data_IF_996196080034
#
_entry.id   IF_996196080034
#
_cell.length_a   1.000
_cell.length_b   1.000
_cell.length_c   1.000
_cell.angle_alpha   90.00
_cell.angle_beta   90.00
_cell.angle_gamma   90.00
#
_symmetry.space_group_name_H-M   'P 1'
#
loop_
_entity.id
_entity.type
_entity.pdbx_description
1 polymer ?
#
# COMPACT_ATOMS: atom_id res chain seq x y z
N UNK A 1 28.12 -41.58 -56.87
CA UNK A 1 26.98 -40.51 -57.79
C UNK A 1 26.14 -40.79 -57.46
N UNK A 2 25.00 -38.99 -57.54
CA UNK A 2 25.82 -38.02 -57.46
C UNK A 2 24.91 -37.18 -56.00
N UNK A 3 25.46 -35.99 -55.85
CA UNK A 3 24.89 -34.72 -54.78
C UNK A 3 23.79 -34.76 -54.30
N UNK A 4 23.40 -34.45 -53.04
CA UNK A 4 22.24 -33.83 -52.99
C UNK A 4 22.44 -32.05 -52.53
N UNK A 5 22.07 -31.19 -52.93
CA UNK A 5 22.46 -29.96 -52.10
C UNK A 5 21.74 -29.55 -50.84
N UNK A 6 22.01 -28.58 -50.16
CA UNK A 6 21.43 -27.83 -49.29
C UNK A 6 20.79 -26.52 -49.77
N UNK A 7 19.27 -26.61 -49.40
CA UNK A 7 18.81 -25.36 -49.55
C UNK A 7 18.90 -24.30 -48.48
N UNK A 8 19.19 -23.30 -49.14
CA UNK A 8 19.33 -22.00 -48.33
C UNK A 8 18.22 -21.72 -47.64
N UNK A 9 18.48 -20.98 -46.46
CA UNK A 9 17.61 -19.80 -45.20
C UNK A 9 17.06 -18.78 -45.86
N UNK A 10 15.53 -18.85 -45.65
CA UNK A 10 14.88 -17.42 -45.84
C UNK A 10 14.31 -17.59 -44.39
N UNK A 11 14.90 -16.37 -43.42
CA UNK A 11 14.51 -15.79 -42.37
C UNK A 11 13.44 -15.20 -42.91
N UNK A 12 12.08 -14.75 -42.14
CA UNK A 12 10.94 -14.03 -42.90
C UNK A 12 11.77 -12.81 -42.26
N UNK A 13 11.69 -11.51 -42.57
CA UNK A 13 12.06 -10.10 -42.19
C UNK A 13 10.66 -9.80 -41.04
N UNK A 14 10.64 -9.94 -40.36
CA UNK A 14 9.89 -9.12 -38.88
C UNK A 14 10.59 -7.57 -39.17
N UNK A 15 9.13 -7.21 -40.15
CA UNK A 15 8.39 -5.54 -39.97
C UNK A 15 8.81 -5.18 -38.36
N UNK A 16 9.15 -3.58 -38.33
CA UNK A 16 9.36 -3.40 -36.88
C UNK A 16 8.36 -2.09 -37.33
N UNK A 17 7.31 -1.87 -37.00
CA UNK A 17 6.06 -1.12 -36.90
C UNK A 17 4.91 -1.66 -35.76
N UNK A 18 5.40 -1.26 -34.68
CA UNK A 18 4.19 -0.26 -33.56
C UNK A 18 4.90 -0.06 -32.88
N UNK A 19 5.43 1.44 -32.52
CA UNK A 19 5.67 2.43 -31.30
C UNK A 19 4.81 2.17 -30.38
N UNK A 20 4.86 1.57 -29.40
CA UNK A 20 4.32 2.25 -27.86
C UNK A 20 4.59 3.14 -27.60
N UNK A 21 5.42 3.90 -27.62
CA UNK A 21 6.28 5.33 -26.90
C UNK A 21 5.38 6.19 -27.41
N UNK A 22 4.39 6.58 -27.81
CA UNK A 22 3.63 8.21 -28.25
C UNK A 22 2.37 8.47 -27.31
N UNK A 23 1.58 7.37 -26.66
CA UNK A 23 0.96 7.68 -26.06
C UNK A 23 0.58 7.62 -24.23
N UNK A 24 1.32 7.16 -23.78
CA UNK A 24 1.86 7.81 -22.60
C UNK A 24 1.98 9.35 -22.00
N UNK A 25 2.61 9.69 -22.62
CA UNK A 25 2.96 11.21 -22.02
C UNK A 25 1.61 12.28 -21.84
N UNK A 26 0.81 11.92 -22.52
CA UNK A 26 -0.02 13.34 -22.42
C UNK A 26 -1.07 12.51 -21.54
N UNK A 27 -1.34 11.25 -21.59
CA UNK A 27 -1.96 10.55 -20.51
C UNK A 27 -1.79 10.94 -18.96
N UNK A 28 -0.86 10.42 -19.13
CA UNK A 28 -0.15 10.81 -16.98
C UNK A 28 -0.05 12.52 -16.79
N UNK A 29 0.54 12.99 -17.48
CA UNK A 29 0.11 14.82 -17.43
C UNK A 29 -1.22 15.03 -17.40
N UNK A 30 -2.17 14.56 -18.07
CA UNK A 30 -3.20 14.71 -18.00
C UNK A 30 -4.14 13.54 -16.34
N UNK A 31 -3.57 12.34 -16.24
CA UNK A 31 -3.94 11.99 -14.77
C UNK A 31 -3.74 12.74 -13.81
N UNK A 32 -1.85 13.01 -13.68
CA UNK A 32 -1.83 13.85 -12.79
C UNK A 32 -2.42 15.35 -12.57
N UNK A 33 -2.98 15.52 -13.67
CA UNK A 33 -3.66 17.26 -13.91
C UNK A 33 -5.44 17.08 -13.34
N UNK A 34 -5.82 15.53 -14.20
CA UNK A 34 -6.89 15.57 -13.36
C UNK A 34 -7.16 14.84 -12.08
N UNK A 35 -6.54 14.51 -11.04
CA UNK A 35 -6.20 14.71 -9.42
C UNK A 35 -6.42 15.74 -9.10
N UNK A 36 -5.62 16.75 -9.34
CA UNK A 36 -6.02 18.18 -9.34
C UNK A 36 -7.55 18.79 -9.28
N UNK A 37 -8.22 17.66 -9.92
CA UNK A 37 -9.90 17.73 -9.85
C UNK A 37 -10.75 16.95 -9.67
N UNK A 38 -10.08 15.57 -9.29
CA UNK A 38 -11.05 14.36 -9.41
C UNK A 38 -11.29 14.17 -7.90
N UNK A 39 -11.50 15.41 -7.07
CA UNK A 39 -12.43 15.09 -6.12
C UNK A 39 -13.88 15.00 -6.83
N UNK A 40 -14.47 14.16 -7.46
CA UNK A 40 -15.77 13.64 -7.77
C UNK A 40 -16.24 15.07 -7.28
N UNK A 41 -17.19 15.73 -7.99
CA UNK A 41 -18.19 16.81 -7.65
C UNK A 41 -18.89 16.09 -6.38
N UNK A 42 -18.85 16.97 -5.20
CA UNK A 42 -19.48 17.62 -3.79
C UNK A 42 -19.80 15.86 -3.68
N UNK A 43 -19.05 15.44 -2.59
CA UNK A 43 -19.47 15.05 -1.24
C UNK A 43 -20.52 13.75 -1.71
N UNK A 44 -20.83 12.94 -2.44
CA UNK A 44 -22.51 12.50 -2.77
C UNK A 44 -22.38 10.98 -1.52
N UNK A 45 -23.01 11.65 -0.47
CA UNK A 45 -23.15 10.24 0.74
C UNK A 45 -24.91 9.84 0.05
N UNK A 46 -24.67 8.46 0.30
CA UNK A 46 -26.15 8.27 -0.26
C UNK A 46 -26.98 8.14 0.86
N UNK A 47 -28.49 8.07 1.18
CA UNK A 47 -29.08 8.46 2.09
C UNK A 47 -28.85 7.70 3.33
N UNK A 48 -28.27 6.52 3.93
CA UNK A 48 -27.50 6.26 4.52
C UNK A 48 -26.24 6.50 5.53
N UNK A 49 -25.31 8.17 4.53
CA UNK A 49 -24.58 8.29 5.34
C UNK A 49 -22.56 7.87 4.53
N UNK A 50 -23.12 6.69 3.67
CA UNK A 50 -22.08 5.91 3.21
C UNK A 50 -21.51 6.79 2.15
N UNK A 51 -20.04 7.08 1.59
CA UNK A 51 -19.53 7.37 0.49
C UNK A 51 -19.46 5.97 -0.43
N UNK A 52 -19.30 5.89 -1.58
CA UNK A 52 -19.26 4.71 -2.43
C UNK A 52 -17.96 5.37 -3.48
N UNK A 53 -16.97 4.29 -3.73
CA UNK A 53 -16.26 4.28 -4.82
C UNK A 53 -16.23 2.97 -5.61
N UNK A 54 -16.21 3.17 -7.19
CA UNK A 54 -16.21 1.69 -7.99
C UNK A 54 -14.60 1.48 -7.72
N UNK A 55 -13.97 1.11 -7.21
CA UNK A 55 -12.72 1.08 -7.55
C UNK A 55 -12.24 0.17 -8.89
N UNK A 56 -11.10 0.15 -9.54
CA UNK A 56 -10.65 -0.27 -10.68
C UNK A 56 -9.21 -0.56 -10.69
N UNK A 57 -8.84 -2.26 -11.47
CA UNK A 57 -7.52 -2.48 -10.91
C UNK A 57 -7.61 -3.27 -12.65
N UNK A 58 -7.58 -2.72 -13.30
CA UNK A 58 -7.23 -3.26 -14.94
C UNK A 58 -8.57 -2.96 -15.70
N UNK A 59 -9.27 -4.21 -15.92
CA UNK A 59 -10.38 -4.32 -16.57
C UNK A 59 -11.57 -4.79 -15.56
N UNK A 60 -11.20 -4.91 -14.34
CA UNK A 60 -11.77 -5.49 -13.10
C UNK A 60 -12.15 -3.98 -11.96
N UNK A 61 -13.63 -3.90 -11.72
CA UNK A 61 -14.14 -2.91 -10.84
C UNK A 61 -14.79 -3.67 -9.37
N UNK A 62 -14.65 -3.41 -8.61
CA UNK A 62 -15.36 -3.84 -6.86
C UNK A 62 -15.50 -2.49 -6.41
N UNK A 63 -17.13 -2.44 -5.48
CA UNK A 63 -17.48 -1.47 -4.88
C UNK A 63 -16.65 -1.07 -3.55
N UNK A 64 -16.43 -0.30 -2.99
CA UNK A 64 -15.88 0.04 -1.62
C UNK A 64 -16.81 1.19 -1.01
N UNK A 65 -17.51 1.22 -0.27
CA UNK A 65 -18.18 1.59 1.24
C UNK A 65 -17.69 1.65 2.33
N UNK A 66 -17.36 3.49 2.42
CA UNK A 66 -16.72 3.75 3.82
C UNK A 66 -18.05 5.01 4.67
N UNK A 67 -18.18 4.65 6.02
CA UNK A 67 -18.76 5.62 6.50
C UNK A 67 -18.09 5.84 7.89
N UNK A 68 -18.72 6.09 8.49
CA UNK A 68 -18.06 6.64 10.12
C UNK A 68 -19.52 6.39 11.61
N UNK A 69 -19.24 5.29 11.97
CA UNK A 69 -20.09 4.65 12.94
C UNK A 69 -21.51 4.13 12.13
N UNK A 70 -21.52 3.67 10.85
CA UNK A 70 -22.24 3.12 10.10
C UNK A 70 -22.41 1.45 9.87
N UNK A 71 -22.05 0.86 10.68
CA UNK A 71 -22.20 -0.73 10.65
C UNK A 71 -23.24 -1.21 9.96
N UNK A 72 -24.18 -1.18 10.32
CA UNK A 72 -25.65 -1.66 10.14
C UNK A 72 -25.41 -0.92 8.39
N UNK A 73 -25.56 0.14 7.91
CA UNK A 73 -25.72 0.28 6.90
C UNK A 73 -24.63 -0.48 5.87
N UNK A 74 -23.35 -0.50 5.75
CA UNK A 74 -22.38 -1.02 5.31
C UNK A 74 -23.02 -2.62 5.37
N UNK A 75 -23.52 -3.36 6.18
CA UNK A 75 -23.53 -5.00 5.64
C UNK A 75 -25.21 -5.20 5.43
N UNK A 76 -25.56 -3.92 4.88
CA UNK A 76 -26.80 -3.44 3.91
C UNK A 76 -26.63 -3.98 3.02
N UNK A 77 -24.95 -3.42 2.66
CA UNK A 77 -24.48 -3.40 1.42
C UNK A 77 -23.69 -4.29 1.13
N UNK A 78 -23.21 -5.17 2.19
CA UNK A 78 -23.02 -6.81 1.97
C UNK A 78 -24.20 -7.72 1.42
N UNK A 79 -25.30 -7.56 1.52
CA UNK A 79 -26.67 -8.28 1.28
C UNK A 79 -26.81 -8.10 0.00
N UNK A 80 -26.96 -6.50 -0.11
CA UNK A 80 -27.01 -5.75 -1.93
C UNK A 80 -26.15 -6.79 -2.69
N UNK A 81 -25.25 -6.72 -2.28
CA UNK A 81 -23.78 -6.97 -3.40
C UNK A 81 -23.80 -8.68 -3.34
N UNK A 82 -24.12 -8.89 -2.49
CA UNK A 82 -23.52 -10.56 -2.41
C UNK A 82 -25.16 -11.48 -2.88
N UNK A 83 -25.59 -11.65 -3.77
CA UNK A 83 -26.63 -12.16 -4.11
C UNK A 83 -26.87 -13.63 -2.97
N UNK A 84 -25.96 -14.36 -3.29
CA UNK A 84 -26.63 -15.86 -2.14
C UNK A 84 -25.03 -16.19 -1.80
N UNK A 85 -25.26 -16.08 -0.35
CA UNK A 85 -24.23 -17.28 0.56
C UNK A 85 -24.24 -17.59 1.35
N UNK A 86 -23.63 -18.81 2.04
CA UNK A 86 -24.22 -19.80 3.38
C UNK A 86 -23.96 -18.83 4.65
N UNK A 87 -22.61 -18.59 4.73
CA UNK A 87 -22.44 -17.67 5.80
C UNK A 87 -21.37 -16.90 5.44
N UNK A 88 -21.02 -16.24 6.52
CA UNK A 88 -19.68 -15.37 6.51
C UNK A 88 -18.60 -16.10 7.45
N UNK A 89 -17.06 -16.29 6.85
CA UNK A 89 -16.51 -16.53 7.35
C UNK A 89 -15.23 -15.49 8.08
N UNK A 90 -15.45 -15.24 8.69
CA UNK A 90 -14.35 -13.86 9.71
C UNK A 90 -13.33 -13.94 10.30
N UNK A 91 -12.48 -13.28 10.03
CA UNK A 91 -11.00 -13.63 10.15
C UNK A 91 -10.27 -12.24 11.31
N UNK A 92 -10.08 -12.39 12.13
CA UNK A 92 -9.38 -11.41 13.58
C UNK A 92 -7.96 -12.05 13.57
N UNK A 93 -7.78 -10.65 14.17
CA UNK A 93 -6.33 -10.89 15.57
C UNK A 93 -6.82 -10.94 16.66
N UNK A 94 -6.22 -10.59 17.79
CA UNK A 94 -6.46 -11.01 18.65
C UNK A 94 -7.29 -9.23 19.64
N UNK A 95 -5.99 -8.32 19.17
CA UNK A 95 -7.07 -6.71 18.94
C UNK A 95 -8.44 -6.80 18.71
N UNK A 96 -8.37 -7.15 17.30
CA UNK A 96 -9.72 -6.70 16.04
C UNK A 96 -10.96 -7.68 16.78
N UNK A 97 -10.44 -8.77 17.41
CA UNK A 97 -11.57 -9.42 18.51
C UNK A 97 -11.80 -9.19 19.83
N UNK A 98 -11.07 -7.55 20.23
CA UNK A 98 -11.42 -7.42 21.79
C UNK A 98 -12.32 -5.94 21.38
N UNK A 99 -11.58 -5.08 20.10
CA UNK A 99 -12.24 -4.04 19.84
C UNK A 99 -13.52 -3.43 18.75
N UNK A 100 -13.42 -4.36 18.11
CA UNK A 100 -14.12 -4.53 16.81
C UNK A 100 -15.06 -5.47 16.43
N UNK A 101 -14.73 -6.63 16.72
CA UNK A 101 -15.82 -8.11 16.38
C UNK A 101 -17.09 -7.58 17.23
N UNK A 102 -16.81 -7.28 18.40
CA UNK A 102 -18.33 -7.37 19.46
C UNK A 102 -19.62 -6.18 18.41
N UNK A 103 -18.86 -5.39 17.84
CA UNK A 103 -20.10 -4.34 17.23
C UNK A 103 -20.26 -4.81 16.22
N UNK A 104 -19.16 -5.27 15.45
CA UNK A 104 -19.26 -5.98 13.89
C UNK A 104 -20.76 -7.64 14.11
N UNK A 105 -19.74 -8.05 14.71
CA UNK A 105 -21.22 -9.33 15.23
C UNK A 105 -22.64 -8.76 15.66
N UNK A 106 -22.58 -8.29 16.50
CA UNK A 106 -23.81 -7.26 16.82
C UNK A 106 -24.96 -6.74 15.62
N UNK A 107 -24.29 -6.25 14.56
CA UNK A 107 -24.94 -5.38 13.51
C UNK A 107 -25.04 -6.48 12.52
N UNK A 108 -24.03 -8.05 12.46
CA UNK A 108 -24.32 -9.24 11.46
C UNK A 108 -25.49 -10.14 12.27
N UNK A 109 -25.67 -10.10 13.18
CA UNK A 109 -26.84 -10.87 13.91
C UNK A 109 -28.28 -9.91 13.95
N UNK A 110 -28.19 -8.67 14.30
CA UNK A 110 -29.13 -8.05 14.18
C UNK A 110 -29.86 -8.06 12.14
N UNK A 111 -28.97 -8.52 11.37
CA UNK A 111 -29.62 -8.26 10.12
C UNK A 111 -29.71 -9.70 10.00
N UNK A 112 -29.49 -11.03 10.76
CA UNK A 112 -29.72 -12.22 10.28
C UNK A 112 -28.96 -12.73 9.44
N UNK A 113 -27.50 -12.27 10.06
CA UNK A 113 -26.61 -13.05 9.05
C UNK A 113 -25.81 -14.15 9.73
N UNK A 114 -25.34 -15.26 8.92
CA UNK A 114 -24.59 -16.65 9.76
C UNK A 114 -23.17 -16.20 9.30
N UNK A 115 -22.60 -16.17 10.78
CA UNK A 115 -21.04 -16.30 10.29
C UNK A 115 -20.11 -17.40 11.70
N UNK A 116 -19.09 -17.75 11.03
CA UNK A 116 -17.75 -18.22 11.81
C UNK A 116 -16.62 -17.39 11.53
N UNK A 117 -15.98 -17.54 12.85
CA UNK A 117 -14.99 -16.92 13.19
C UNK A 117 -13.56 -17.79 13.22
N UNK A 118 -12.49 -17.17 12.73
CA UNK A 118 -11.01 -17.89 13.11
C UNK A 118 -10.22 -16.40 13.49
N UNK A 119 -9.47 -17.03 13.90
CA UNK A 119 -8.11 -15.86 14.71
C UNK A 119 -6.77 -16.34 14.90
N UNK A 120 -6.44 -15.38 14.21
CA UNK A 120 -4.79 -16.02 13.97
C UNK A 120 -3.41 -14.68 14.62
N UNK A 121 -2.45 -14.82 14.64
CA UNK A 121 -1.49 -13.94 15.35
C UNK A 121 -1.79 -12.58 15.07
N UNK A 122 -1.51 -11.58 15.79
CA UNK A 122 -1.29 -10.07 14.92
C UNK A 122 -0.03 -9.82 14.45
N UNK A 123 0.86 -10.84 14.82
CA UNK A 123 2.37 -10.04 14.55
C UNK A 123 3.09 -10.87 12.68
N UNK A 124 4.15 -9.66 12.34
CA UNK A 124 4.13 -10.16 10.99
C UNK A 124 4.97 -11.57 11.19
N UNK A 125 5.75 -12.14 12.17
CA UNK A 125 6.23 -13.78 12.53
C UNK A 125 4.81 -14.51 12.04
N UNK A 126 3.44 -14.07 12.76
CA UNK A 126 2.40 -14.94 12.22
C UNK A 126 1.64 -14.66 10.87
N UNK A 127 2.29 -14.10 9.99
CA UNK A 127 1.96 -14.16 8.79
C UNK A 127 3.03 -15.49 7.81
N UNK A 128 2.78 -16.14 8.21
CA UNK A 128 3.02 -17.87 7.83
C UNK A 128 2.52 -18.93 7.27
N UNK A 129 2.85 -20.15 6.42
CA UNK A 129 2.26 -20.81 6.24
C UNK A 129 1.60 -21.69 7.22
N UNK A 130 1.95 -21.54 8.04
CA UNK A 130 1.42 -22.32 9.46
C UNK A 130 0.32 -21.73 10.17
N UNK A 131 -0.58 -20.15 10.07
CA UNK A 131 -1.29 -19.78 10.07
C UNK A 131 -2.31 -19.79 8.81
N UNK A 132 -1.75 -19.91 7.69
CA UNK A 132 -2.71 -20.54 6.70
C UNK A 132 -3.20 -21.84 6.68
N UNK A 133 -2.39 -22.54 6.96
CA UNK A 133 -2.66 -24.01 7.74
C UNK A 133 -3.93 -24.04 8.35
N UNK A 134 -3.98 -23.16 9.50
CA UNK A 134 -4.61 -22.87 10.60
C UNK A 134 -6.14 -22.34 10.26
N UNK A 135 -6.24 -21.33 9.19
CA UNK A 135 -7.05 -21.19 8.86
C UNK A 135 -7.84 -21.87 7.62
N UNK A 136 -7.05 -22.42 6.77
CA UNK A 136 -7.60 -23.48 5.97
C UNK A 136 -8.30 -24.49 6.62
N UNK A 137 -7.95 -25.15 7.88
CA UNK A 137 -7.97 -25.99 8.64
C UNK A 137 -9.82 -25.46 9.34
N UNK A 138 -9.84 -24.10 9.75
CA UNK A 138 -10.87 -23.81 11.01
C UNK A 138 -11.83 -23.75 9.87
N UNK A 139 -11.45 -23.16 8.64
CA UNK A 139 -12.53 -23.05 7.52
C UNK A 139 -13.46 -24.36 6.86
N UNK A 140 -12.48 -25.23 6.77
CA UNK A 140 -13.41 -26.36 5.89
C UNK A 140 -13.94 -27.43 7.27
N UNK A 141 -13.44 -27.40 8.61
CA UNK A 141 -13.92 -27.74 10.18
C UNK A 141 -15.53 -26.85 10.32
N UNK A 142 -15.58 -25.61 10.02
CA UNK A 142 -16.68 -25.33 10.21
C UNK A 142 -17.39 -25.45 9.17
N UNK A 143 -17.26 -26.17 8.30
CA UNK A 143 -18.42 -26.61 7.25
C UNK A 143 -18.40 -25.52 5.71
N UNK A 144 -17.02 -24.95 6.15
CA UNK A 144 -17.28 -23.90 4.53
C UNK A 144 -17.42 -24.36 3.35
N UNK A 145 -18.18 -23.77 2.47
CA UNK A 145 -18.28 -24.00 0.59
C UNK A 145 -17.96 -23.29 -0.02
N UNK A 146 -18.08 -23.41 -1.00
CA UNK A 146 -17.66 -22.42 -2.86
C UNK A 146 -18.80 -21.22 -2.55
N UNK A 147 -19.76 -21.23 -1.75
CA UNK A 147 -20.51 -19.88 -1.07
C UNK A 147 -19.94 -19.42 0.07
N UNK A 148 -19.57 -19.82 1.08
CA UNK A 148 -18.77 -19.18 2.06
C UNK A 148 -18.05 -18.30 1.40
N UNK A 149 -18.11 -17.18 2.24
CA UNK A 149 -17.32 -15.35 2.05
C UNK A 149 -16.32 -15.19 2.80
N UNK A 150 -15.52 -15.38 2.81
CA UNK A 150 -14.07 -14.96 3.13
C UNK A 150 -14.11 -13.71 3.86
N UNK A 151 -14.19 -12.87 4.80
CA UNK A 151 -14.28 -11.86 5.45
C UNK A 151 -13.09 -11.55 6.45
N UNK A 152 -11.39 -11.26 6.22
CA UNK A 152 -10.93 -10.37 7.11
C UNK A 152 -11.15 -9.06 7.47
N UNK A 153 -11.49 -9.26 8.86
CA UNK A 153 -11.92 -8.19 9.52
C UNK A 153 -10.62 -8.03 10.70
N UNK A 154 -9.45 -7.06 9.78
CA UNK A 154 -8.28 -6.26 10.80
C UNK A 154 -7.03 -5.60 9.85
N UNK A 155 -5.89 -5.15 10.33
CA UNK A 155 -5.27 -4.99 9.45
C UNK A 155 -4.48 -5.72 8.40
N UNK A 156 -3.50 -5.09 7.70
CA UNK A 156 -2.92 -5.68 6.47
C UNK A 156 -2.43 -7.39 6.94
N UNK A 157 -1.71 -7.71 7.69
CA UNK A 157 -1.93 -9.58 7.91
C UNK A 157 -2.50 -9.85 8.15
N UNK A 158 -3.91 -9.72 8.93
CA UNK A 158 -4.99 -10.44 8.85
C UNK A 158 -5.82 -10.44 6.86
N UNK A 159 -5.81 -9.23 6.40
CA UNK A 159 -6.29 -9.30 5.29
C UNK A 159 -5.21 -9.97 4.21
N UNK A 160 -4.05 -9.77 4.17
CA UNK A 160 -2.96 -10.43 3.16
C UNK A 160 -3.64 -12.36 3.60
N UNK A 161 -3.41 -12.64 4.49
CA UNK A 161 -3.29 -13.99 4.95
C UNK A 161 -4.54 -14.71 4.59
N UNK A 162 -5.74 -14.33 4.95
CA UNK A 162 -7.01 -14.56 4.88
C UNK A 162 -7.11 -14.64 3.48
N UNK A 163 -7.30 -13.63 2.78
CA UNK A 163 -7.68 -12.90 1.25
C UNK A 163 -6.65 -14.31 0.47
N UNK A 164 -5.08 -14.64 0.90
CA UNK A 164 -4.86 -15.96 0.71
C UNK A 164 -5.40 -17.21 0.23
N UNK A 165 -5.75 -17.31 1.79
CA UNK A 165 -6.78 -18.46 1.99
C UNK A 165 -8.00 -18.29 1.02
N UNK A 166 -8.64 -17.27 0.86
CA UNK A 166 -9.77 -16.91 -0.19
C UNK A 166 -9.39 -17.08 -1.40
N UNK A 167 -8.25 -16.80 -2.09
CA UNK A 167 -8.02 -17.40 -3.40
C UNK A 167 -7.37 -19.07 -3.59
N UNK A 168 -7.24 -19.36 -2.83
CA UNK A 168 -6.87 -21.03 -2.44
C UNK A 168 -7.51 -21.94 -2.24
N UNK A 169 -8.97 -21.30 -1.84
CA UNK A 169 -10.28 -22.25 -1.15
C UNK A 169 -10.90 -22.34 -2.29
N UNK A 170 -11.28 -23.74 -2.75
CA UNK A 170 -11.98 -24.09 -3.85
C UNK A 170 -11.64 -23.43 -5.24
N UNK A 171 -10.26 -23.22 -5.16
CA UNK A 171 -9.83 -22.32 -6.86
C UNK A 171 -10.06 -21.11 -6.26
N UNK A 172 -10.91 -20.29 -5.34
CA UNK A 172 -11.12 -18.84 -5.76
C UNK A 172 -12.67 -18.85 -4.76
N UNK A 173 -12.86 -18.70 -3.73
CA UNK A 173 -13.84 -17.95 -2.93
C UNK A 173 -14.26 -16.49 -2.78
N UNK A 174 -15.27 -16.15 -2.85
CA UNK A 174 -15.12 -14.54 -2.74
C UNK A 174 -14.85 -13.71 -1.20
N UNK A 175 -14.17 -13.13 -1.30
CA UNK A 175 -13.86 -12.01 -0.10
C UNK A 175 -13.83 -10.63 -0.27
N UNK A 176 -14.40 -10.33 0.84
CA UNK A 176 -14.80 -8.93 1.55
C UNK A 176 -13.95 -8.50 2.48
N UNK A 177 -13.37 -7.62 1.86
CA UNK A 177 -12.00 -6.70 2.86
C UNK A 177 -13.13 -5.66 3.94
N UNK A 178 -12.48 -5.89 5.21
CA UNK A 178 -13.15 -4.54 6.35
C UNK A 178 -12.29 -4.76 7.22
N UNK A 179 -11.06 -3.32 6.85
CA UNK A 179 -10.03 -2.88 6.99
C UNK A 179 -10.56 -2.20 8.55
N UNK A 180 -9.41 -2.62 9.52
CA UNK A 180 -9.71 -1.97 10.85
C UNK A 180 -8.50 -1.28 11.09
N UNK A 181 -7.77 -1.15 10.65
CA UNK A 181 -6.19 -0.16 10.71
C UNK A 181 -6.78 1.00 9.33
N UNK A 182 -6.52 1.92 9.54
CA UNK A 182 -6.01 3.44 8.45
C UNK A 182 -5.46 3.02 7.52
N UNK A 183 -4.13 2.31 7.72
CA UNK A 183 -3.10 2.11 6.67
C UNK A 183 -3.56 1.29 5.46
N UNK A 184 -4.63 -0.13 6.33
CA UNK A 184 -4.74 -1.42 5.64
C UNK A 184 -5.95 -0.64 4.60
N UNK A 185 -7.16 0.39 4.81
CA UNK A 185 -7.98 0.60 4.20
C UNK A 185 -7.53 1.32 2.94
N UNK A 186 -6.42 2.30 3.24
CA UNK A 186 -5.88 3.09 1.38
C UNK A 186 -4.70 1.85 0.75
N UNK A 187 -4.38 1.09 1.88
CA UNK A 187 -3.07 0.23 1.24
C UNK A 187 -3.26 -1.02 0.43
N UNK A 188 -3.40 -1.87 1.75
CA UNK A 188 -3.65 -3.42 1.15
C UNK A 188 -5.18 -4.23 0.75
N UNK A 189 -6.34 -3.32 0.90
CA UNK A 189 -7.43 -3.66 0.63
C UNK A 189 -7.89 -2.98 -0.69
N UNK A 190 -6.50 -2.14 -1.24
CA UNK A 190 -6.89 -1.38 -2.40
C UNK A 190 -5.78 -1.82 -3.64
N UNK A 191 -5.49 -3.62 -3.54
CA UNK A 191 -4.32 -4.05 -4.09
C UNK A 191 -5.32 -5.55 -4.18
N UNK A 192 -5.05 -6.29 -5.72
CA UNK A 192 -4.79 -7.68 -5.68
C UNK A 192 -3.56 -8.62 -5.32
N UNK A 193 -2.52 -8.02 -4.36
CA UNK A 193 -1.77 -8.58 -3.86
C UNK A 193 -2.18 -9.83 -2.50
N UNK A 194 -2.19 -10.25 -2.30
CA UNK A 194 -2.47 -11.54 -1.02
C UNK A 194 -1.32 -12.40 -0.90
N UNK A 195 -0.22 -12.32 0.36
CA UNK A 195 0.89 -12.82 0.30
C UNK A 195 1.25 -13.58 1.78
N UNK A 196 1.89 -14.25 2.06
CA UNK A 196 2.86 -14.29 3.69
C UNK A 196 4.09 -14.44 3.48
N UNK A 197 4.41 -14.48 4.50
CA UNK A 197 6.30 -14.78 4.68
C UNK A 197 6.49 -16.26 4.09
N UNK A 198 7.44 -16.51 3.67
CA UNK A 198 8.77 -17.67 3.68
C UNK A 198 9.96 -17.72 4.12
N UNK A 199 10.18 -18.62 4.70
CA UNK A 199 12.10 -18.39 5.16
C UNK A 199 12.25 -17.55 5.56
N UNK A 200 11.90 -16.28 5.95
CA UNK A 200 12.64 -15.04 6.17
C UNK A 200 12.54 -14.14 5.29
N UNK A 201 11.58 -14.66 3.78
CA UNK A 201 11.74 -13.49 2.96
C UNK A 201 10.48 -12.75 3.45
N UNK A 202 9.85 -11.63 3.34
CA UNK A 202 8.54 -10.97 3.24
C UNK A 202 7.38 -11.05 2.15
N UNK A 203 6.28 -11.61 2.18
CA UNK A 203 5.36 -11.64 0.92
C UNK A 203 5.74 -12.46 -0.08
N UNK A 204 6.76 -13.31 0.31
CA UNK A 204 7.03 -14.17 -0.95
C UNK A 204 6.74 -14.99 -1.66
N UNK A 205 5.35 -15.43 -0.99
CA UNK A 205 4.50 -17.23 -1.27
C UNK A 205 3.05 -15.95 -1.42
N UNK A 206 2.49 -15.76 -2.58
CA UNK A 206 1.23 -15.29 -2.88
C UNK A 206 0.33 -15.73 -4.38
N UNK A 207 -0.55 -15.07 -4.32
CA UNK A 207 -1.12 -14.60 -5.67
C UNK A 207 -2.03 -13.27 -5.43
N UNK A 208 -2.65 -12.91 -6.94
CA UNK A 208 -3.49 -12.13 -6.94
C UNK A 208 -4.78 -12.11 -6.54
N UNK A 209 -5.55 -11.91 -5.96
CA UNK A 209 -7.04 -12.17 -6.01
C UNK A 209 -7.67 -10.80 -5.67
N UNK A 210 -8.78 -10.65 -6.47
CA UNK A 210 -9.52 -9.46 -6.16
C UNK A 210 -10.58 -9.31 -5.26
N UNK A 211 -11.03 -8.54 -4.05
CA UNK A 211 -11.78 -8.66 -3.61
C UNK A 211 -13.60 -7.97 -4.02
N UNK A 212 -14.30 -8.95 -3.83
CA UNK A 212 -15.78 -8.82 -4.34
C UNK A 212 -16.08 -7.17 -3.98
N UNK A 213 -15.90 -6.97 -2.80
CA UNK A 213 -16.25 -5.74 -1.69
C UNK A 213 -15.40 -4.99 -0.86
N UNK A 214 -15.43 -4.22 -0.34
CA UNK A 214 -14.51 -3.86 0.29
C UNK A 214 -15.67 -2.71 1.48
N UNK A 215 -15.60 -2.47 3.03
CA UNK A 215 -16.20 -2.40 3.74
C UNK A 215 -15.47 -2.05 4.55
N UNK A 216 -15.52 -0.11 4.65
CA UNK A 216 -14.95 0.71 5.87
C UNK A 216 -15.38 1.56 6.80
N UNK A 217 -15.37 0.77 7.87
CA UNK A 217 -16.23 2.17 9.13
C UNK A 217 -14.91 2.40 9.62
N UNK A 218 -14.97 3.91 9.76
CA UNK A 218 -13.70 4.52 9.99
C UNK A 218 -14.07 5.04 12.07
N UNK A 219 -14.82 4.51 12.51
CA UNK A 219 -15.31 4.54 13.89
C UNK A 219 -14.07 2.85 14.48
N UNK A 220 -13.63 2.06 13.35
CA UNK A 220 -12.84 1.26 14.09
C UNK A 220 -10.94 1.80 14.38
N UNK A 221 -11.11 3.12 13.61
CA UNK A 221 -9.76 3.48 13.72
C UNK A 221 -9.41 4.37 15.34
N UNK A 222 -10.75 4.72 15.40
CA UNK A 222 -10.77 5.39 17.48
C UNK A 222 -9.84 4.55 18.26
N UNK A 223 -9.65 2.59 18.26
CA UNK A 223 -9.04 2.14 18.73
C UNK A 223 -7.45 1.82 18.36
N UNK A 224 -7.23 2.39 17.50
CA UNK A 224 -5.88 2.63 17.64
C UNK A 224 -4.68 3.65 17.97
N UNK A 225 -3.95 2.73 17.84
CA UNK A 225 -2.36 3.41 19.30
C UNK A 225 -2.24 4.53 18.18
N UNK A 226 -1.64 5.63 18.87
CA UNK A 226 -1.18 7.03 17.97
C UNK A 226 0.11 6.14 16.83
N UNK A 227 0.26 5.19 17.27
CA UNK A 227 1.57 4.80 16.71
C UNK A 227 1.37 4.24 15.03
N UNK A 228 -0.10 3.31 15.35
CA UNK A 228 -0.71 3.13 14.27
C UNK A 228 -1.45 3.90 13.14
N UNK A 229 -2.02 5.27 13.82
CA UNK A 229 -2.45 6.34 13.32
C UNK A 229 -1.34 6.70 12.25
N UNK A 230 -0.69 7.59 13.32
CA UNK A 230 0.83 8.08 12.05
C UNK A 230 1.34 6.91 11.05
N UNK A 231 1.16 5.53 11.31
CA UNK A 231 1.77 4.56 10.16
C UNK A 231 1.18 5.15 8.55
N UNK A 232 -0.27 5.14 9.22
CA UNK A 232 -1.60 5.08 7.90
C UNK A 232 -1.32 6.70 7.55
N UNK A 233 -1.18 7.96 8.72
CA UNK A 233 -0.79 9.23 7.78
C UNK A 233 0.36 9.28 6.98
N UNK A 234 1.50 8.53 7.37
CA UNK A 234 2.76 8.13 6.61
C UNK A 234 2.76 8.01 4.87
N UNK A 235 2.14 6.59 4.99
CA UNK A 235 1.31 6.58 3.27
C UNK A 235 0.68 7.67 2.80
N UNK A 236 -0.36 8.77 3.46
CA UNK A 236 -0.99 10.34 2.60
C UNK A 236 -0.13 10.73 2.89
N UNK A 237 0.79 11.02 3.25
CA UNK A 237 2.13 12.11 3.34
C UNK A 237 2.99 11.71 1.78
N UNK A 238 3.22 10.24 1.85
CA UNK A 238 3.67 10.04 0.67
C UNK A 238 2.65 10.29 -0.70
N UNK A 239 1.11 10.46 -0.71
CA UNK A 239 0.51 10.65 -1.47
C UNK A 239 0.40 11.93 -1.88
N UNK A 240 0.61 12.81 -0.75
CA UNK A 240 0.43 14.18 -1.02
C UNK A 240 1.73 14.59 -1.65
N UNK A 241 2.89 14.02 -1.32
CA UNK A 241 4.17 14.25 -1.84
C UNK A 241 4.36 13.88 -3.30
N UNK A 242 3.81 12.77 -3.52
CA UNK A 242 3.82 12.39 -5.47
C UNK A 242 2.51 13.22 -6.08
N UNK A 243 1.23 13.93 -5.34
CA UNK A 243 0.44 14.25 -6.56
C UNK A 243 -0.17 15.65 -5.56
N UNK A 244 0.47 16.23 -5.03
CA UNK A 244 -0.21 17.84 -4.52
C UNK A 244 -1.46 17.83 -4.19
N UNK A 245 -1.86 18.99 -4.16
CA UNK A 245 -3.35 19.45 -4.33
C UNK A 245 -4.21 18.86 -3.43
N UNK A 246 -4.86 18.42 -3.13
CA UNK A 246 -5.86 17.66 -2.11
C UNK A 246 -5.36 16.72 -1.56
N UNK A 247 -4.62 15.97 -1.88
CA UNK A 247 -3.67 15.40 -0.80
C UNK A 247 -2.99 16.09 0.25
N UNK A 248 -2.17 17.46 -0.91
CA UNK A 248 -1.27 18.35 0.10
C UNK A 248 -2.12 18.97 1.25
N UNK A 249 -3.07 19.20 0.79
CA UNK A 249 -4.29 20.24 1.61
C UNK A 249 -4.41 19.66 2.98
N UNK A 250 -5.00 18.18 2.53
CA UNK A 250 -5.52 17.54 3.45
C UNK A 250 -4.41 17.05 4.59
N UNK A 251 -3.06 17.13 3.96
CA UNK A 251 -2.15 16.37 4.74
C UNK A 251 -1.63 18.09 5.57
N UNK A 252 -1.81 18.89 4.95
CA UNK A 252 -1.18 20.21 5.69
C UNK A 252 -2.15 20.71 6.75
N UNK A 253 -3.45 20.34 6.80
CA UNK A 253 -4.74 20.17 7.66
C UNK A 253 -4.86 19.61 8.99
N UNK A 254 -4.48 18.59 8.52
CA UNK A 254 -3.94 17.21 9.54
C UNK A 254 -3.09 16.94 10.16
N UNK A 255 -2.10 17.62 9.95
CA UNK A 255 -0.76 17.33 10.29
C UNK A 255 -0.30 18.50 10.98
N UNK A 256 -0.17 19.40 10.36
CA UNK A 256 0.59 21.29 10.27
C UNK A 256 -0.18 22.18 11.50
N UNK A 257 -1.69 21.87 11.10
CA UNK A 257 -2.60 22.50 11.75
C UNK A 257 -2.98 22.03 13.14
N UNK A 258 -4.29 20.35 12.81
CA UNK A 258 -4.82 19.68 13.63
C UNK A 258 -3.88 18.97 14.76
N UNK A 259 -2.19 18.25 13.91
CA UNK A 259 -1.34 17.25 15.07
C UNK A 259 -1.74 16.40 15.08
N UNK A 260 -2.25 15.94 13.75
CA UNK A 260 -3.04 14.31 13.93
C UNK A 260 -4.37 13.72 14.08
N UNK A 261 -4.89 15.12 14.61
CA UNK A 261 -6.62 14.70 15.06
C UNK A 261 -7.46 15.12 13.88
N UNK A 262 -7.76 14.00 13.81
CA UNK A 262 -8.82 14.15 12.41
C UNK A 262 -10.22 14.13 13.31
N UNK A 263 -11.36 14.85 13.01
CA UNK A 263 -12.54 14.68 13.18
C UNK A 263 -13.35 13.57 12.58
N UNK A 264 -14.16 12.69 12.71
CA UNK A 264 -15.05 11.70 11.84
C UNK A 264 -15.12 12.19 11.00
N UNK A 265 -15.24 13.28 10.13
CA UNK A 265 -15.39 13.85 8.86
C UNK A 265 -14.22 13.61 7.95
N UNK A 266 -13.19 14.07 8.56
CA UNK A 266 -11.54 14.11 8.32
C UNK A 266 -11.34 13.32 7.69
N UNK A 267 -11.21 11.71 9.01
CA UNK A 267 -10.82 10.78 8.65
C UNK A 267 -11.52 10.02 7.63
N UNK A 268 -12.84 10.30 7.52
CA UNK A 268 -13.65 9.74 6.25
C UNK A 268 -13.13 10.04 5.15
N UNK A 269 -12.80 11.19 4.83
CA UNK A 269 -12.27 12.03 3.74
C UNK A 269 -10.99 11.53 3.39
N UNK A 270 -10.27 11.30 4.75
CA UNK A 270 -8.53 11.08 4.47
C UNK A 270 -8.84 9.68 4.19
N UNK A 271 -9.34 8.46 4.41
CA UNK A 271 -9.96 6.90 3.88
C UNK A 271 -9.99 7.22 2.47
N UNK A 272 -10.67 7.60 2.35
CA UNK A 272 -11.91 7.82 0.87
C UNK A 272 -10.69 8.33 -0.11
N UNK A 273 -10.05 9.71 0.23
CA UNK A 273 -8.97 10.24 -0.85
C UNK A 273 -7.47 9.47 -0.59
N UNK A 274 -7.34 8.59 0.29
CA UNK A 274 -6.05 7.64 0.23
C UNK A 274 -6.24 6.21 -0.45
N UNK A 275 -7.91 5.83 -0.62
CA UNK A 275 -8.30 4.38 -1.04
C UNK A 275 -7.97 5.44 -2.99
N UNK A 276 -8.82 6.19 -3.25
CA UNK A 276 -9.17 6.72 -4.83
C UNK A 276 -7.40 6.69 -5.29
N UNK A 277 -6.44 7.05 -4.27
CA UNK A 277 -5.47 7.31 -4.96
C UNK A 277 -4.78 6.54 -5.54
N UNK A 278 -5.01 5.03 -5.58
CA UNK A 278 -4.91 3.91 -5.94
C UNK A 278 -5.07 3.57 -7.55
N UNK A 279 -6.36 3.98 -7.16
CA UNK A 279 -7.39 3.55 -8.36
C UNK A 279 -7.04 4.47 -10.06
N UNK A 280 -6.31 4.84 -9.95
CA UNK A 280 -5.51 6.16 -10.79
C UNK A 280 -4.71 5.43 -11.20
N UNK A 281 -3.96 4.78 -10.92
CA UNK A 281 -2.83 4.17 -11.21
C UNK A 281 -2.89 2.31 -11.74
N UNK A 282 -3.48 1.70 -10.68
CA UNK A 282 -3.77 0.40 -10.87
C UNK A 282 -5.11 0.10 -12.27
N UNK A 283 -5.62 0.86 -12.36
CA UNK A 283 -6.16 1.14 -13.76
C UNK A 283 -5.21 0.54 -15.02
N UNK A 284 -4.40 1.40 -14.74
CA UNK A 284 -3.79 1.01 -16.23
C UNK A 284 -2.22 0.10 -16.05
N UNK A 285 -1.65 0.14 -14.31
CA UNK A 285 -0.85 -0.82 -13.97
C UNK A 285 -1.59 -1.90 -13.02
N UNK A 286 -2.19 -2.86 -13.52
CA UNK A 286 -3.08 -3.49 -12.45
C UNK A 286 -2.30 -4.81 -11.92
N UNK A 287 -0.86 -5.28 -12.11
CA UNK A 287 0.40 -5.57 -11.70
C UNK A 287 1.19 -4.98 -11.20
N UNK A 288 1.25 -4.21 -10.91
CA UNK A 288 2.27 -3.09 -10.22
C UNK A 288 3.52 -3.11 -10.25
N UNK A 289 3.99 -2.96 -11.95
CA UNK A 289 4.83 -3.11 -12.43
C UNK A 289 5.55 -2.28 -13.03
N UNK A 290 4.74 -0.66 -13.34
CA UNK A 290 5.53 0.27 -14.01
C UNK A 290 4.67 1.44 -13.41
N UNK A 291 4.10 2.04 -13.60
CA UNK A 291 3.38 3.40 -13.05
C UNK A 291 3.22 3.55 -11.62
N UNK A 292 2.70 1.99 -10.92
CA UNK A 292 2.18 2.13 -9.64
C UNK A 292 3.55 2.06 -8.75
N UNK A 293 5.08 1.75 -9.56
CA UNK A 293 6.13 2.01 -8.52
C UNK A 293 6.22 3.32 -7.98
N UNK A 294 5.14 4.39 -8.40
CA UNK A 294 5.48 5.64 -8.25
C UNK A 294 4.90 5.19 -6.49
N UNK A 295 3.86 4.71 -6.07
CA UNK A 295 3.79 4.46 -4.54
C UNK A 295 4.82 3.52 -3.96
N UNK A 296 5.97 3.29 -4.31
CA UNK A 296 7.64 2.79 -3.78
C UNK A 296 8.23 4.36 -3.45
N UNK A 297 7.72 5.55 -3.84
CA UNK A 297 8.67 6.55 -2.68
C UNK A 297 8.93 6.45 -1.65
N UNK A 298 10.16 7.04 -1.08
CA UNK A 298 10.62 6.29 -0.19
C UNK A 298 10.64 4.52 0.80
N UNK A 299 10.27 3.78 -0.23
CA UNK A 299 10.32 3.00 0.94
C UNK A 299 11.81 2.00 0.06
N UNK A 300 12.23 2.46 -0.76
CA UNK A 300 13.89 1.92 -0.40
C UNK A 300 14.79 1.94 1.06
N UNK A 301 14.68 3.00 1.49
CA UNK A 301 15.74 3.40 2.36
C UNK A 301 14.47 3.22 3.39
N UNK A 302 13.08 3.50 3.40
CA UNK A 302 12.16 2.90 4.24
C UNK A 302 12.82 1.37 5.20
N UNK A 303 12.12 0.61 4.13
CA UNK A 303 12.47 -0.95 3.94
C UNK A 303 13.78 -1.44 4.88
N UNK A 304 14.32 -0.92 4.44
CA UNK A 304 15.84 -1.26 5.03
C UNK A 304 16.30 -0.67 6.76
N UNK A 305 15.50 0.46 6.66
CA UNK A 305 15.36 1.08 8.01
C UNK A 305 14.33 -0.28 8.73
N UNK A 306 13.72 -0.31 8.21
CA UNK A 306 12.25 -1.27 8.89
C UNK A 306 13.09 -2.73 9.08
N UNK A 307 13.91 -3.32 7.98
CA UNK A 307 14.28 -4.41 8.34
C UNK A 307 15.96 -4.50 9.15
N UNK A 308 16.52 -3.65 9.34
CA UNK A 308 17.06 -3.47 10.17
C UNK A 308 17.37 -3.55 12.08
N UNK A 309 18.02 -4.95 12.30
CA UNK A 309 18.33 -5.17 13.42
C UNK A 309 18.35 -4.85 14.69
N UNK A 310 17.24 -4.17 15.90
CA UNK A 310 17.27 -3.39 16.87
C UNK A 310 16.32 -1.64 16.43
N UNK A 311 16.08 -1.32 15.14
CA UNK A 311 15.10 -0.36 14.61
C UNK A 311 13.52 -1.02 14.99
N UNK A 312 13.09 0.11 15.48
CA UNK A 312 11.74 -0.30 15.76
C UNK A 312 11.17 0.82 15.18
N UNK A 313 10.48 0.75 14.45
CA UNK A 313 9.44 1.63 13.63
C UNK A 313 8.44 0.62 13.07
N UNK A 314 7.21 1.16 12.63
CA UNK A 314 6.36 0.91 12.00
C UNK A 314 6.41 1.20 10.54
N UNK A 315 5.80 0.77 9.52
CA UNK A 315 5.68 0.65 7.95
C UNK A 315 5.94 2.22 7.22
N UNK A 316 4.93 2.82 8.02
CA UNK A 316 4.64 4.33 7.18
C UNK A 316 5.86 5.05 7.86
N UNK A 317 6.01 4.81 9.21
CA UNK A 317 7.44 5.82 9.97
C UNK A 317 8.81 5.68 9.44
N UNK A 318 8.53 4.22 8.79
CA UNK A 318 10.13 4.19 7.99
C UNK A 318 10.28 4.85 6.37
N UNK A 319 8.37 4.61 5.51
CA UNK A 319 8.34 5.27 4.75
C UNK A 319 8.40 6.86 4.59
N UNK A 320 8.44 7.46 6.03
CA UNK A 320 8.57 8.85 6.12
C UNK A 320 10.06 8.84 6.33
N UNK A 321 10.68 8.56 6.96
CA UNK A 321 11.84 8.60 6.94
C UNK A 321 13.06 8.14 5.23
N UNK A 322 12.31 7.70 5.05
CA UNK A 322 13.00 6.76 3.51
C UNK A 322 12.82 8.47 2.65
N UNK A 323 11.14 8.83 2.43
CA UNK A 323 10.77 10.15 1.87
C UNK A 323 12.06 11.25 2.42
N UNK A 324 12.48 11.91 3.73
CA UNK A 324 13.84 12.61 3.77
C UNK A 324 15.12 12.44 3.28
N UNK A 325 15.08 10.95 2.64
CA UNK A 325 16.46 10.66 1.91
C UNK A 325 16.43 10.98 0.74
N UNK A 326 14.94 10.69 0.25
CA UNK A 326 15.20 10.89 -1.38
C UNK A 326 15.05 12.10 -1.85
N UNK A 327 14.37 13.45 -0.69
CA UNK A 327 14.40 14.29 -0.73
C UNK A 327 15.80 15.08 -0.53
N UNK A 328 16.40 14.54 0.20
CA UNK A 328 18.29 14.68 0.45
C UNK A 328 18.59 14.58 -0.89
N UNK A 329 18.40 13.11 -1.45
CA UNK A 329 19.40 12.82 -2.55
C UNK A 329 18.74 13.88 -3.95
N UNK A 330 17.73 13.97 -4.32
CA UNK A 330 17.02 15.06 -5.18
C UNK A 330 17.75 16.37 -4.69
N UNK A 331 17.93 16.74 -4.06
CA UNK A 331 18.24 18.26 -3.58
C UNK A 331 20.08 18.02 -4.04
N UNK A 332 20.77 16.92 -3.81
CA UNK A 332 22.25 17.03 -3.86
C UNK A 332 22.04 16.71 -5.28
N UNK A 333 21.82 16.30 -6.45
CA UNK A 333 21.69 15.59 -7.55
C UNK A 333 20.96 17.22 -8.30
N UNK A 334 20.47 18.12 -7.91
CA UNK A 334 19.98 19.28 -8.52
C UNK A 334 18.44 19.30 -9.26
N UNK A 335 17.84 18.22 -8.84
CA UNK A 335 16.31 17.88 -9.23
C UNK A 335 15.54 18.68 -8.44
N UNK A 336 16.47 18.68 -7.28
CA UNK A 336 14.96 19.70 -6.05
C UNK A 336 15.65 21.08 -5.58
N UNK A 337 14.93 21.80 -5.56
CA UNK A 337 15.72 23.24 -5.21
C UNK A 337 15.75 23.21 -3.44
N UNK A 338 16.25 23.99 -2.85
CA UNK A 338 16.20 24.08 -1.46
C UNK A 338 14.94 24.18 -0.68
N UNK A 339 14.16 25.41 -1.52
CA UNK A 339 12.78 25.73 -1.00
C UNK A 339 11.59 24.32 -1.23
N UNK A 340 11.89 24.14 -2.58
CA UNK A 340 10.92 22.98 -2.54
C UNK A 340 11.51 21.72 -2.02
N UNK A 341 12.44 21.33 -1.17
CA UNK A 341 12.78 20.30 -0.20
C UNK A 341 12.54 20.82 1.47
N UNK A 342 12.73 22.22 1.79
CA UNK A 342 12.45 22.85 2.76
C UNK A 342 10.49 22.19 3.07
N UNK A 343 9.64 23.15 2.03
CA UNK A 343 8.44 22.29 1.84
C UNK A 343 7.95 21.19 2.12
N UNK A 344 8.52 20.22 1.44
CA UNK A 344 8.26 18.88 1.61
C UNK A 344 8.60 17.97 2.85
N UNK A 345 10.05 18.35 3.27
CA UNK A 345 10.43 18.10 4.54
C UNK A 345 9.57 18.35 5.71
N UNK A 346 9.15 19.77 5.38
CA UNK A 346 8.26 20.41 6.88
C UNK A 346 7.06 19.22 6.93
N UNK A 347 6.52 19.25 5.82
CA UNK A 347 5.13 17.84 5.79
C UNK A 347 5.54 16.64 6.29
N UNK A 348 7.02 15.72 6.18
CA UNK A 348 7.63 14.40 6.74
C UNK A 348 7.57 15.51 7.72
N UNK A 349 8.22 16.38 8.76
CA UNK A 349 8.12 16.57 9.76
C UNK A 349 6.65 16.75 10.84
N UNK A 350 6.38 17.08 10.08
CA UNK A 350 4.95 17.90 10.70
C UNK A 350 4.33 16.23 11.13
N UNK A 351 4.62 15.14 10.73
CA UNK A 351 4.29 14.10 11.24
C UNK A 351 4.85 13.28 12.79
N UNK A 352 5.78 14.10 12.71
CA UNK A 352 6.81 13.65 14.29
C UNK A 352 6.51 12.36 14.33
N UNK A 353 7.82 11.54 13.40
CA UNK A 353 8.08 10.07 12.65
C UNK A 353 8.66 9.43 14.31
N UNK A 354 8.64 9.15 14.80
CA UNK A 354 9.28 8.07 16.47
C UNK A 354 9.40 6.90 15.79
N UNK A 355 10.36 6.82 15.83
CA UNK A 355 11.42 5.65 15.26
C UNK A 355 12.59 5.36 16.45
N UNK A 356 13.15 3.94 16.73
CA UNK A 356 13.95 3.98 18.03
C UNK A 356 15.42 3.06 16.78
N UNK A 357 16.40 4.08 17.08
CA UNK A 357 17.35 3.41 16.19
C UNK A 357 18.35 2.91 17.21
N UNK A 358 18.57 1.57 16.94
CA UNK A 358 19.77 0.84 17.76
C UNK A 358 20.68 1.90 18.77
N UNK A 359 21.47 1.49 19.91
CA UNK A 359 22.87 2.26 20.44
C UNK A 359 24.09 1.19 19.82
N UNK A 360 24.51 1.61 18.16
CA UNK A 360 25.62 0.63 17.58
C UNK A 360 25.56 1.55 16.33
N UNK A 361 26.66 1.31 16.06
CA UNK A 361 27.11 1.66 14.06
C UNK A 361 26.05 0.23 13.49
N UNK A 362 24.71 0.84 12.56
CA UNK A 362 23.98 0.10 11.52
C UNK A 362 24.01 0.47 9.94
N UNK A 363 25.08 1.55 9.94
CA UNK A 363 25.11 2.17 8.60
C UNK A 363 25.28 0.82 7.34
N UNK A 364 26.42 0.00 7.90
CA UNK A 364 26.48 -0.84 6.88
C UNK A 364 25.39 -1.75 6.73
N UNK A 365 24.46 -2.30 7.47
CA UNK A 365 23.15 -2.67 7.80
C UNK A 365 22.37 -3.03 6.91
N UNK A 366 22.31 -1.01 7.25
CA UNK A 366 20.79 -0.52 6.70
C UNK A 366 21.63 -0.43 5.04
N UNK A 367 22.73 -0.31 4.96
CA UNK A 367 23.14 0.19 3.46
C UNK A 367 23.11 -1.05 2.58
N UNK A 368 23.66 -2.46 3.09
CA UNK A 368 23.44 -3.77 2.58
C UNK A 368 21.84 -3.85 2.35
N UNK A 369 20.99 -3.84 2.91
CA UNK A 369 19.59 -3.83 2.69
C UNK A 369 19.54 -3.06 1.64
N UNK A 370 19.17 -1.40 1.34
CA UNK A 370 19.06 -0.74 0.11
C UNK A 370 19.81 -1.34 -1.11
N UNK A 371 20.95 -2.20 -0.79
CA UNK A 371 21.54 -2.55 -2.15
C UNK A 371 21.18 -3.91 -2.54
N UNK A 372 19.59 -4.71 -1.95
CA UNK A 372 19.15 -5.75 -1.97
C UNK A 372 17.83 -5.32 -2.08
N UNK A 373 17.23 -3.97 -2.04
CA UNK A 373 15.56 -3.59 -2.70
C UNK A 373 14.99 -3.73 -3.80
N UNK A 374 14.30 -4.66 -3.61
CA UNK A 374 13.03 -5.46 -5.00
C UNK A 374 12.68 -4.57 -5.85
N UNK A 375 13.77 -3.53 -5.88
CA UNK A 375 13.75 -2.59 -7.22
C UNK A 375 14.48 -3.22 -7.89
N UNK A 376 15.58 -3.86 -7.83
CA UNK A 376 16.73 -4.40 -8.66
C UNK A 376 15.76 -5.09 -10.08
N UNK A 377 16.15 -4.93 -11.00
CA UNK A 377 15.61 -6.08 -11.91
C UNK A 377 14.64 -4.73 -12.82
N UNK A 378 14.28 -3.87 -13.00
CA UNK A 378 13.45 -2.59 -12.93
C UNK A 378 14.56 -1.83 -14.19
N UNK A 379 15.46 -1.71 -14.21
CA UNK A 379 16.51 -1.32 -14.71
C UNK A 379 17.51 -2.36 -14.57
N UNK A 380 18.92 -1.65 -15.96
CA UNK A 380 19.72 -2.77 -15.96
C UNK A 380 20.65 -2.24 -14.85
N UNK A 381 21.49 -3.31 -14.23
CA UNK A 381 22.54 -3.09 -12.81
C UNK A 381 24.18 -2.14 -13.62
N UNK A 382 23.67 -1.42 -12.78
CA UNK A 382 24.87 0.11 -12.89
C UNK A 382 25.84 -0.23 -11.64
N UNK A 383 26.99 -0.13 -11.73
CA UNK A 383 27.93 -0.23 -10.25
C UNK A 383 27.91 0.82 -10.60
N UNK A 384 27.44 1.47 -8.29
CA UNK A 384 28.30 2.53 -7.84
C UNK A 384 26.28 3.10 -7.86
N UNK A 385 25.45 2.44 -8.24
CA UNK A 385 24.41 3.26 -8.44
C UNK A 385 22.74 2.39 -8.21
N UNK A 386 22.16 3.19 -7.14
CA UNK A 386 20.71 2.52 -6.86
C UNK A 386 19.79 3.31 -7.87
N UNK A 387 18.54 2.27 -8.36
CA UNK A 387 17.85 2.86 -8.94
C UNK A 387 16.30 3.26 -7.38
N UNK A 388 16.25 4.77 -7.71
CA UNK A 388 15.15 4.75 -6.18
C UNK A 388 13.90 6.05 -7.14
N UNK A 389 13.32 6.17 -6.75
CA UNK A 389 12.06 7.31 -7.20
C UNK A 389 12.41 8.94 -6.50
N UNK A 390 12.22 9.71 -7.21
CA UNK A 390 12.45 10.91 -6.71
C UNK A 390 11.28 11.90 -7.26
N UNK A 391 11.33 12.87 -6.71
CA UNK A 391 10.79 14.22 -7.25
C UNK A 391 11.27 15.26 -7.00
N UNK A 392 10.81 16.17 -7.54
CA UNK A 392 11.44 17.79 -7.97
C UNK A 392 10.56 18.46 -6.92
N UNK A 393 9.46 18.46 -6.40
CA UNK A 393 8.41 19.42 -5.37
C UNK A 393 7.41 18.38 -5.20
N UNK A 394 6.64 19.17 -4.26
CA UNK A 394 5.23 18.36 -4.37
C UNK A 394 4.14 18.19 -5.06
N UNK A 395 3.43 17.25 -5.50
CA UNK A 395 3.07 16.86 -6.88
C UNK A 395 3.24 16.88 -8.15
N UNK A 396 4.75 17.01 -8.23
CA UNK A 396 5.87 16.92 -9.38
C UNK A 396 6.97 15.59 -9.07
N UNK A 397 6.75 14.69 -9.83
CA UNK A 397 7.40 13.26 -9.92
C UNK A 397 8.58 13.57 -11.02
N UNK A 398 9.91 13.33 -10.54
CA UNK A 398 11.19 13.57 -11.48
C UNK A 398 10.71 12.21 -12.63
N UNK A 399 10.54 12.57 -13.58
CA UNK A 399 11.24 11.07 -15.04
C UNK A 399 12.06 11.22 -16.15
N UNK A 400 12.99 10.46 -15.23
CA UNK A 400 14.29 10.40 -16.54
C UNK A 400 13.89 9.27 -17.31
N UNK A 401 12.57 8.26 -17.04
CA UNK A 401 12.72 7.24 -18.00
C UNK A 401 11.14 7.26 -17.61
N UNK A 402 10.32 5.79 -18.53
CA UNK A 402 8.98 5.49 -18.36
C UNK A 402 8.70 4.83 -16.76
N UNK A 403 9.96 4.46 -16.40
CA UNK A 403 9.69 3.97 -14.80
C UNK A 403 9.97 4.53 -13.75
N UNK A 404 10.50 5.72 -13.96
CA UNK A 404 10.36 7.14 -13.03
C UNK A 404 11.57 6.40 -11.50
N UNK A 405 12.12 5.99 -12.24
CA UNK A 405 13.41 5.46 -11.51
C UNK A 405 14.46 6.05 -12.17
N UNK A 406 15.45 7.09 -11.00
CA UNK A 406 16.87 7.30 -11.69
C UNK A 406 17.47 6.55 -10.61
N UNK A 407 18.67 6.63 -11.41
CA UNK A 407 20.11 6.05 -10.75
C UNK A 407 21.24 6.95 -9.70
N UNK A 408 20.78 6.34 -8.81
CA UNK A 408 21.20 7.59 -7.42
C UNK A 408 22.46 7.11 -7.15
N UNK A 409 23.56 7.59 -7.21
CA UNK A 409 25.35 7.57 -6.43
C UNK A 409 25.37 6.80 -5.52
N UNK A 410 25.70 5.38 -4.92
CA UNK A 410 25.57 4.85 -3.46
C UNK A 410 26.35 5.98 -2.42
N UNK A 411 27.52 6.52 -2.71
CA UNK A 411 27.91 7.48 -1.91
C UNK A 411 27.01 8.66 -1.02
N UNK A 412 26.06 9.31 -2.34
CA UNK A 412 25.03 9.87 -1.58
C UNK A 412 24.39 9.47 -1.40
N UNK A 413 23.74 8.04 -1.48
CA UNK A 413 22.40 7.31 -0.73
C UNK A 413 23.22 7.23 0.48
N UNK A 414 24.43 6.60 0.68
CA UNK A 414 25.16 6.78 2.20
C UNK A 414 25.00 7.99 3.02
N UNK A 415 25.37 8.72 2.09
CA UNK A 415 25.33 10.27 3.23
C UNK A 415 24.06 10.60 3.48
N UNK A 416 22.66 10.54 2.72
CA UNK A 416 21.51 10.87 3.08
C UNK A 416 20.74 9.54 4.54
N UNK A 417 21.75 8.52 4.59
CA UNK A 417 21.44 7.56 5.51
C UNK A 417 22.39 8.05 6.56
N UNK A 418 23.29 8.65 6.53
CA UNK A 418 24.33 9.04 7.93
C UNK A 418 23.35 10.48 8.60
N UNK A 419 22.41 11.19 7.39
CA UNK A 419 21.67 12.60 7.94
C UNK A 419 20.63 11.78 8.68
N UNK A 420 20.32 11.10 8.59
CA UNK A 420 18.91 10.13 9.27
C UNK A 420 19.43 9.66 10.57
N UNK A 421 20.39 8.64 10.33
CA UNK A 421 21.22 8.39 11.63
C UNK A 421 21.74 9.68 12.76
N UNK A 422 21.93 10.71 12.06
CA UNK A 422 22.77 11.63 12.82
C UNK A 422 21.90 12.36 13.08
N UNK A 423 20.57 12.74 13.15
CA UNK A 423 19.04 13.14 13.48
C UNK A 423 18.53 12.03 14.42
N UNK A 424 18.38 10.92 14.19
CA UNK A 424 17.13 10.03 15.08
C UNK A 424 18.21 8.88 15.79
N UNK A 425 19.09 8.37 15.33
CA UNK A 425 20.43 7.92 16.50
C UNK A 425 21.27 8.54 17.00
N UNK A 426 21.38 7.53 18.67
CA UNK A 426 22.69 8.11 19.34
C UNK A 426 24.16 8.14 18.77
N UNK A 427 24.28 7.19 17.79
CA UNK A 427 25.63 6.95 17.09
C UNK A 427 25.68 8.26 16.07
N UNK A 428 26.76 9.15 16.28
CA UNK A 428 27.14 10.22 14.75
C UNK A 428 28.39 9.55 14.38
N UNK A 429 27.50 10.25 12.96
CA UNK A 429 28.62 9.88 11.33
C UNK A 429 29.37 11.42 11.25
N UNK A 430 30.24 11.01 10.37
CA UNK A 430 31.04 12.28 9.78
C UNK A 430 30.31 11.97 8.43
N UNK A 431 29.72 13.89 8.19
CA UNK A 431 28.87 13.72 6.59
C UNK A 431 30.20 14.38 5.69
#
# INVERSE_FOLDING_TARGET
MPEITTPSSIMPEIHPRNSLSTFLPRALEQVVKSVTRSTPDEYDRDSEGLRKVDFRIGEETFPIFVGHDRLDALIAKLKLHLDTFDHLFLGYDENTVKYCAPQLEAALQRAGISFKTCVMGLTEANKNMAALDHILETFLQSGGTRKTVMCPVGGGIVSNTFGLAAGLLFRGIRLVQIPTTFLNAHDAVTSKKQAINHTGYKNIVGLFHLPSLVLCDTSFYETLTRREMKAGLGELTKNAALFGGDHYELMKRTTMDHGWQLTPEEMTEATFLGMSAKDMLLCQDPKEKHLALLFEYGHTVGHALELTQGVSTSHGEGVTLGMLAVSYIAWKMGIMTAEDREAHDALVHALDPEIIIPDRDCLAEVMDKVMHDNKRGYLPEREGFVPMILNKRIGEMHKPNPMYLEYCPVDLVEESVKVLLNRYGPYKYKL
#
